data_IF_799066273219
#
_entry.id   IF_799066273219
#
_cell.length_a   1.000
_cell.length_b   1.000
_cell.length_c   1.000
_cell.angle_alpha   90.00
_cell.angle_beta   90.00
_cell.angle_gamma   90.00
#
_symmetry.space_group_name_H-M   'P 1'
#
loop_
_entity.id
_entity.type
_entity.pdbx_description
1 polymer ?
#
# COMPACT_ATOMS: atom_id res chain seq x y z
N UNK A 1 16.20 8.65 -6.05
CA UNK A 1 16.66 7.24 -6.28
C UNK A 1 16.53 6.31 -5.19
N UNK A 2 15.28 6.23 -4.19
CA UNK A 2 15.90 5.60 -3.49
C UNK A 2 15.02 4.56 -2.61
N UNK A 3 13.66 5.00 -2.13
CA UNK A 3 13.25 3.61 -1.29
C UNK A 3 12.56 2.22 -2.21
N UNK A 4 12.22 2.67 -3.04
CA UNK A 4 11.45 1.49 -4.02
C UNK A 4 12.60 1.08 -4.79
N UNK A 5 13.50 1.47 -4.56
CA UNK A 5 14.98 0.92 -5.76
C UNK A 5 15.96 0.43 -4.06
N UNK A 6 16.02 0.79 -3.02
CA UNK A 6 16.77 0.05 -2.28
C UNK A 6 15.95 -1.20 -1.82
N UNK A 7 14.45 -1.72 -1.67
CA UNK A 7 14.37 -2.55 -1.62
C UNK A 7 14.43 -3.43 -2.43
N UNK A 8 14.84 -3.69 -3.90
CA UNK A 8 15.47 -4.19 -4.84
C UNK A 8 17.09 -4.31 -4.84
N UNK A 9 17.75 -3.08 -4.42
CA UNK A 9 19.00 -3.16 -4.74
C UNK A 9 19.69 -4.03 -3.13
N UNK A 10 19.01 -4.05 -2.19
CA UNK A 10 19.88 -4.50 -0.79
C UNK A 10 19.88 -6.18 -1.15
N UNK A 11 18.95 -6.84 -1.94
CA UNK A 11 18.99 -8.51 -2.22
C UNK A 11 20.01 -8.78 -3.53
N UNK A 12 21.44 -8.63 -3.11
CA UNK A 12 22.35 -9.63 -3.59
C UNK A 12 22.10 -10.79 -3.97
N UNK A 13 21.62 -11.21 -4.95
CA UNK A 13 21.81 -12.12 -6.17
C UNK A 13 21.98 -13.76 -5.46
N UNK A 14 21.32 -14.41 -6.47
CA UNK A 14 21.50 -15.46 -6.97
C UNK A 14 22.29 -16.96 -5.93
N UNK A 15 22.07 -16.67 -5.05
CA UNK A 15 22.68 -18.31 -4.51
C UNK A 15 21.46 -18.50 -3.39
N UNK A 16 19.96 -18.37 -3.31
CA UNK A 16 18.83 -18.75 -2.85
C UNK A 16 17.89 -19.34 -3.24
N UNK A 17 18.06 -19.86 -4.78
CA UNK A 17 17.58 -20.98 -5.14
C UNK A 17 17.82 -22.46 -5.42
N UNK A 18 17.65 -23.18 -4.50
CA UNK A 18 18.15 -24.77 -4.07
C UNK A 18 16.83 -25.55 -3.21
N UNK A 19 15.99 -25.75 -3.91
CA UNK A 19 14.71 -26.67 -3.99
C UNK A 19 14.58 -26.68 -2.21
N UNK A 20 13.30 -26.34 -1.78
CA UNK A 20 12.81 -27.09 -1.14
C UNK A 20 10.86 -27.24 -1.33
N UNK A 21 10.55 -28.70 -1.85
CA UNK A 21 9.26 -28.45 -2.08
C UNK A 21 8.34 -28.04 -1.01
N UNK A 22 7.02 -27.06 -1.80
CA UNK A 22 5.85 -26.47 -0.64
C UNK A 22 5.12 -27.98 -0.72
N UNK A 23 4.62 -28.10 0.57
CA UNK A 23 3.63 -29.29 0.92
C UNK A 23 2.46 -29.38 -0.08
N UNK A 24 1.94 -29.69 -0.58
CA UNK A 24 0.27 -29.52 -1.23
C UNK A 24 -0.61 -29.12 -0.33
N UNK A 25 -1.37 -27.80 -0.54
CA UNK A 25 -2.65 -27.56 0.35
C UNK A 25 -4.27 -28.43 -0.37
N UNK A 26 -4.08 -29.48 0.42
CA UNK A 26 -5.55 -30.19 0.03
C UNK A 26 -6.84 -28.96 -0.20
N UNK A 27 -7.47 -29.16 -1.38
CA UNK A 27 -8.38 -28.34 -1.28
C UNK A 27 -9.72 -29.09 -0.61
N UNK A 28 -10.26 -28.65 0.68
CA UNK A 28 -11.56 -28.98 1.00
C UNK A 28 -12.46 -28.17 0.47
N UNK A 29 -13.08 -28.57 -0.16
CA UNK A 29 -14.57 -27.86 -0.98
C UNK A 29 -15.48 -27.55 -0.21
N UNK A 30 -16.51 -26.51 -0.45
CA UNK A 30 -17.83 -26.74 -0.15
C UNK A 30 -18.42 -26.13 1.49
N UNK A 31 -18.19 -25.12 1.72
CA UNK A 31 -19.10 -24.63 2.39
C UNK A 31 -19.62 -23.21 1.73
N UNK A 32 -21.06 -23.54 0.92
CA UNK A 32 -22.14 -22.88 0.01
C UNK A 32 -22.51 -22.07 1.23
N UNK A 33 -21.41 -20.90 1.23
CA UNK A 33 -22.13 -19.43 1.86
C UNK A 33 -22.91 -18.64 0.50
N UNK A 34 -23.93 -18.58 0.64
CA UNK A 34 -24.59 -18.00 -0.47
C UNK A 34 -24.64 -16.15 -0.29
N UNK A 35 -23.85 -15.96 -0.98
CA UNK A 35 -23.67 -14.38 -0.62
C UNK A 35 -24.73 -13.66 -1.24
N UNK A 36 -25.83 -13.14 -0.68
CA UNK A 36 -27.03 -12.60 -1.25
C UNK A 36 -26.08 -11.04 -1.96
N UNK A 37 -26.85 -10.69 -3.03
CA UNK A 37 -26.72 -9.58 -3.50
C UNK A 37 -26.40 -8.15 -2.97
N UNK A 38 -27.13 -8.13 -1.52
CA UNK A 38 -26.75 -6.48 -0.90
C UNK A 38 -26.11 -6.93 0.08
N UNK A 39 -25.23 -7.99 0.09
CA UNK A 39 -23.83 -7.58 0.62
C UNK A 39 -22.34 -7.65 -0.49
N UNK A 40 -22.56 -7.78 -1.19
CA UNK A 40 -21.60 -8.10 -2.49
C UNK A 40 -22.36 -5.99 -2.68
N UNK A 41 -23.46 -5.34 -2.75
CA UNK A 41 -23.88 -4.19 -3.22
C UNK A 41 -22.49 -3.07 -2.32
N UNK A 42 -23.23 -3.39 -0.69
CA UNK A 42 -22.79 -2.83 0.13
C UNK A 42 -21.11 -2.80 0.11
N UNK A 43 -20.45 -3.69 0.03
CA UNK A 43 -18.77 -4.02 -0.33
C UNK A 43 -18.29 -2.83 -1.12
N UNK A 44 -19.21 -2.99 -2.06
CA UNK A 44 -18.57 -2.26 -3.68
C UNK A 44 -18.75 -0.64 -2.99
N UNK A 45 -19.74 -0.47 -2.43
CA UNK A 45 -19.83 1.35 -2.22
C UNK A 45 -18.86 1.39 -1.47
N UNK A 46 -18.31 0.83 0.03
CA UNK A 46 -17.64 0.70 0.89
C UNK A 46 -16.12 1.51 -0.01
N UNK A 47 -15.95 0.58 -1.08
CA UNK A 47 -14.81 0.45 -1.87
C UNK A 47 -14.42 1.07 -3.09
N UNK A 48 -15.62 2.04 -2.89
CA UNK A 48 -15.50 3.27 -4.00
C UNK A 48 -14.74 4.13 -3.30
N UNK A 49 -14.46 4.86 -4.50
CA UNK A 49 -13.88 6.47 -4.54
C UNK A 49 -14.76 7.39 -4.05
N UNK A 50 -14.40 8.14 -2.84
CA UNK A 50 -15.90 9.06 -3.00
C UNK A 50 -15.53 10.31 -4.29
N UNK A 51 -17.05 10.93 -4.24
CA UNK A 51 -16.94 11.81 -5.28
C UNK A 51 -16.42 12.74 -5.83
N UNK A 52 -15.94 13.46 -4.66
CA UNK A 52 -14.87 14.36 -5.01
C UNK A 52 -13.53 14.03 -3.87
N UNK A 53 -12.33 14.90 -4.47
CA UNK A 53 -11.36 14.49 -3.19
C UNK A 53 -11.58 15.56 -1.96
N UNK A 54 -12.54 16.30 -1.97
CA UNK A 54 -12.48 17.06 -0.27
C UNK A 54 -14.01 15.70 0.62
N UNK A 55 -14.22 14.62 -0.32
CA UNK A 55 -14.91 14.29 0.46
C UNK A 55 -14.65 12.66 1.55
N UNK A 56 -13.16 13.06 0.86
CA UNK A 56 -12.56 12.26 2.45
C UNK A 56 -12.62 12.38 3.47
N UNK A 57 -12.87 11.36 4.36
CA UNK A 57 -13.17 11.87 5.66
C UNK A 57 -11.40 11.06 6.82
N UNK A 58 -11.21 12.06 7.51
CA UNK A 58 -9.83 11.65 8.43
C UNK A 58 -10.00 11.96 9.87
N UNK A 59 -11.49 11.85 10.09
CA UNK A 59 -12.23 12.28 11.12
C UNK A 59 -11.56 11.71 12.56
N UNK A 60 -11.89 9.99 12.56
CA UNK A 60 -11.56 9.05 13.22
C UNK A 60 -9.86 9.09 13.36
N UNK A 61 -8.78 9.63 12.42
CA UNK A 61 -7.43 9.36 12.89
C UNK A 61 -6.82 11.04 13.62
N UNK A 62 -7.65 11.87 13.30
CA UNK A 62 -7.58 12.85 13.74
C UNK A 62 -8.02 12.65 15.43
N UNK A 63 -8.65 12.63 15.76
CA UNK A 63 -9.30 12.08 17.06
C UNK A 63 -8.19 10.92 17.93
N UNK A 64 -8.11 10.07 17.31
CA UNK A 64 -6.46 9.13 17.59
C UNK A 64 -5.25 9.82 17.95
N UNK A 65 -4.98 10.64 16.78
CA UNK A 65 -3.75 11.59 17.16
C UNK A 65 -3.62 12.31 18.80
N UNK A 66 -5.23 12.71 19.33
CA UNK A 66 -5.03 14.03 20.15
C UNK A 66 -4.31 14.97 20.20
N UNK A 67 -3.96 15.34 21.51
CA UNK A 67 -3.76 17.10 21.43
C UNK A 67 -1.93 17.58 21.20
N UNK A 68 -1.28 16.42 21.38
CA UNK A 68 -0.08 16.21 20.86
C UNK A 68 0.74 16.47 19.92
N UNK A 69 0.03 15.82 19.04
CA UNK A 69 0.60 15.05 17.39
C UNK A 69 -0.51 16.22 16.83
N UNK A 70 0.30 17.35 16.37
CA UNK A 70 -0.41 18.37 15.14
C UNK A 70 -0.76 17.34 13.90
N UNK A 71 -1.84 17.70 13.66
CA UNK A 71 -3.10 16.91 12.03
C UNK A 71 -2.08 18.19 11.46
N UNK A 72 -1.60 17.99 10.04
CA UNK A 72 -0.94 18.21 9.02
C UNK A 72 -2.11 18.47 7.74
N UNK A 73 -2.76 19.88 7.97
CA UNK A 73 -4.03 20.31 7.45
C UNK A 73 -3.30 20.41 5.49
N UNK A 74 -2.08 20.70 5.76
CA UNK A 74 -1.33 21.27 4.37
C UNK A 74 -1.45 20.04 3.69
N UNK A 75 -0.65 18.89 4.48
CA UNK A 75 -0.34 17.55 3.48
C UNK A 75 -1.53 16.81 3.73
N UNK A 76 -2.75 17.25 4.07
CA UNK A 76 -3.90 16.50 4.17
C UNK A 76 -4.54 17.15 2.53
N UNK A 77 -4.37 18.44 2.28
CA UNK A 77 -4.99 18.94 1.21
C UNK A 77 -4.21 18.53 0.20
N UNK A 78 -2.63 18.44 -0.20
CA UNK A 78 -2.09 17.99 -1.37
C UNK A 78 -2.74 15.99 -1.59
N UNK A 79 -2.65 15.81 -0.41
CA UNK A 79 -3.21 13.80 -0.27
C UNK A 79 -4.31 13.79 -1.30
N UNK A 80 -5.02 14.20 -0.06
CA UNK A 80 -6.79 14.10 -1.04
C UNK A 80 -6.58 13.90 -2.90
N UNK A 81 -6.32 15.41 -3.62
CA UNK A 81 -6.08 15.07 -5.15
C UNK A 81 -5.62 13.78 -5.59
N UNK A 82 -4.47 12.89 -4.59
CA UNK A 82 -3.64 12.02 -5.44
C UNK A 82 -4.77 10.76 -4.84
N UNK A 83 -5.52 10.85 -3.52
CA UNK A 83 -5.98 9.59 -3.35
C UNK A 83 -7.25 9.44 -4.71
N UNK A 84 -7.74 10.48 -4.49
CA UNK A 84 -8.80 10.65 -5.77
C UNK A 84 -8.41 9.89 -7.13
N UNK A 85 -7.22 10.41 -7.65
CA UNK A 85 -6.96 10.15 -8.55
C UNK A 85 -6.78 8.74 -8.41
N UNK A 86 -6.10 8.06 -7.84
CA UNK A 86 -6.07 7.13 -7.71
C UNK A 86 -7.09 5.46 -7.29
N UNK A 87 -8.31 6.67 -7.22
CA UNK A 87 -9.36 5.58 -7.64
C UNK A 87 -9.54 5.08 -5.85
N UNK A 88 -8.94 5.85 -5.23
CA UNK A 88 -8.55 4.99 -3.72
C UNK A 88 -10.23 5.49 -3.06
N UNK A 89 -10.16 4.07 -2.44
CA UNK A 89 -11.80 4.20 -0.94
C UNK A 89 -11.40 4.82 0.02
N UNK A 90 -12.35 5.95 0.97
CA UNK A 90 -11.98 5.57 2.03
C UNK A 90 -11.05 5.34 3.06
N UNK A 91 -11.66 3.67 3.25
CA UNK A 91 -11.03 3.02 4.24
C UNK A 91 -9.86 3.01 3.06
N UNK A 92 -8.95 2.48 2.18
CA UNK A 92 -7.80 2.57 1.48
C UNK A 92 -6.99 3.60 1.85
N UNK A 93 -7.66 5.33 1.77
CA UNK A 93 -6.57 6.37 2.17
C UNK A 93 -6.59 6.53 3.22
N UNK A 94 -7.34 6.10 4.61
CA UNK A 94 -7.59 6.15 5.90
C UNK A 94 -6.31 5.10 6.24
N UNK A 95 -6.10 3.91 5.36
CA UNK A 95 -4.94 2.96 5.96
C UNK A 95 -4.05 3.90 5.54
N UNK A 96 -3.28 4.06 4.25
CA UNK A 96 -2.66 5.18 3.85
C UNK A 96 -2.30 6.27 5.04
N UNK A 97 -2.49 7.30 5.36
CA UNK A 97 -2.77 8.09 6.11
C UNK A 97 -2.18 7.32 7.35
N UNK A 98 -3.10 6.43 8.23
CA UNK A 98 -2.42 5.89 9.21
C UNK A 98 -1.33 4.89 9.45
N UNK A 99 -0.70 4.32 8.47
CA UNK A 99 0.45 4.19 7.88
C UNK A 99 1.55 5.35 7.93
N UNK A 100 1.11 6.57 7.68
CA UNK A 100 2.15 7.40 7.39
C UNK A 100 2.52 7.70 8.80
N UNK A 101 1.73 7.99 9.53
CA UNK A 101 1.58 8.37 11.05
C UNK A 101 2.53 7.52 12.01
N UNK A 102 2.33 5.91 11.31
CA UNK A 102 3.25 4.98 12.10
C UNK A 102 4.79 4.87 11.82
N UNK A 103 4.89 4.83 10.45
CA UNK A 103 6.12 5.49 10.21
C UNK A 103 6.98 6.75 10.38
N UNK A 104 6.43 7.45 10.58
CA UNK A 104 6.83 8.88 11.27
C UNK A 104 6.93 9.13 12.96
N UNK A 105 6.47 7.67 14.00
CA UNK A 105 6.60 7.61 14.42
C UNK A 105 7.51 6.81 15.11
N UNK A 106 8.01 6.25 14.34
CA UNK A 106 8.61 4.53 14.13
C UNK A 106 10.28 5.36 14.54
N UNK A 107 11.63 4.03 15.09
CA UNK A 107 12.72 4.66 15.24
C UNK A 107 13.28 4.10 13.90
N UNK A 108 14.90 4.62 14.10
CA UNK A 108 15.20 3.67 12.78
C UNK A 108 15.72 2.32 12.73
N UNK A 109 15.62 1.73 13.89
CA UNK A 109 15.83 -0.23 14.03
C UNK A 109 14.87 -0.70 13.65
N UNK A 110 13.64 0.17 14.08
CA UNK A 110 12.03 -0.40 13.79
C UNK A 110 11.51 -0.32 12.04
N UNK A 111 12.22 1.08 11.31
CA UNK A 111 12.34 1.00 10.20
C UNK A 111 13.23 0.26 9.30
N UNK A 112 14.23 -0.44 9.81
CA UNK A 112 15.00 -1.71 9.20
C UNK A 112 14.24 -3.12 9.41
N UNK A 113 13.63 -3.17 10.25
CA UNK A 113 12.41 -4.59 9.92
C UNK A 113 11.41 -4.24 9.55
N UNK A 114 10.79 -3.47 9.23
CA UNK A 114 10.09 -2.73 8.57
C UNK A 114 9.95 -3.16 6.86
N UNK A 115 11.00 -2.67 6.42
CA UNK A 115 12.02 -2.72 5.23
C UNK A 115 12.13 -4.42 4.74
N UNK A 116 12.75 -4.89 5.59
CA UNK A 116 12.83 -6.20 5.62
C UNK A 116 11.53 -7.22 5.70
N UNK A 117 10.49 -7.20 6.50
CA UNK A 117 9.08 -7.26 6.65
C UNK A 117 8.67 -7.24 5.13
N UNK A 118 8.59 -5.93 5.11
CA UNK A 118 7.91 -5.58 3.74
C UNK A 118 8.22 -6.58 2.54
N UNK A 119 9.84 -6.70 2.13
CA UNK A 119 10.21 -7.42 1.35
C UNK A 119 9.75 -9.18 1.24
N UNK A 120 10.02 -9.44 2.47
CA UNK A 120 9.55 -11.30 2.92
C UNK A 120 7.71 -11.09 2.44
N UNK A 121 7.17 -10.54 3.02
CA UNK A 121 5.98 -10.47 2.52
C UNK A 121 5.52 -10.18 0.91
N UNK A 122 5.95 -9.49 0.62
CA UNK A 122 5.91 -8.94 -0.78
C UNK A 122 6.05 -9.89 -1.85
N UNK A 123 7.33 -10.82 -1.29
CA UNK A 123 8.16 -11.84 -2.68
C UNK A 123 7.27 -13.34 -1.94
N UNK A 124 6.09 -13.34 -0.62
CA UNK A 124 5.56 -14.55 -0.23
C UNK A 124 4.56 -14.51 -1.35
N UNK A 125 3.56 -13.09 -1.54
CA UNK A 125 2.22 -12.65 -1.98
C UNK A 125 2.56 -12.82 -3.67
N UNK A 126 3.98 -12.53 -3.95
CA UNK A 126 4.03 -12.25 -5.47
C UNK A 126 4.53 -13.21 -6.41
N UNK A 127 5.39 -13.82 -5.25
CA UNK A 127 6.14 -15.03 -5.70
C UNK A 127 7.22 -14.35 -7.02
N UNK A 128 6.97 -15.30 -8.01
CA UNK A 128 8.10 -15.11 -9.13
C UNK A 128 7.94 -13.31 -10.09
N UNK A 129 6.45 -13.14 -9.60
CA UNK A 129 6.40 -11.96 -10.04
C UNK A 129 6.62 -10.74 -9.50
N UNK A 130 7.48 -10.84 -7.79
CA UNK A 130 7.65 -9.97 -7.21
C UNK A 130 8.83 -8.45 -7.70
N UNK A 131 9.22 -8.82 -8.83
CA UNK A 131 9.68 -7.64 -9.49
C UNK A 131 8.60 -7.04 -10.57
N UNK A 132 8.31 -7.74 -11.48
CA UNK A 132 7.06 -7.22 -12.31
C UNK A 132 5.84 -6.29 -11.44
N UNK A 133 5.76 -6.65 -10.67
CA UNK A 133 4.87 -5.99 -9.89
C UNK A 133 5.31 -4.61 -8.88
N UNK A 134 6.44 -4.54 -8.47
CA UNK A 134 7.09 -4.22 -8.20
C UNK A 134 7.16 -2.57 -9.05
N UNK A 135 7.51 -3.04 -9.96
CA UNK A 135 7.61 -1.89 -11.07
C UNK A 135 6.52 -1.49 -11.94
N UNK A 136 5.08 -2.47 -11.42
CA UNK A 136 3.95 -1.97 -11.51
C UNK A 136 3.40 -0.78 -10.60
N UNK A 137 3.68 -1.37 -9.38
CA UNK A 137 3.52 -0.41 -8.24
C UNK A 137 4.40 0.97 -8.50
N UNK A 138 5.45 1.04 -8.64
CA UNK A 138 6.36 2.16 -8.75
C UNK A 138 5.89 3.16 -10.28
N UNK A 139 5.29 2.60 -11.24
CA UNK A 139 4.91 3.40 -12.74
C UNK A 139 3.71 3.80 -12.09
N UNK A 140 2.74 3.05 -11.31
CA UNK A 140 1.54 3.78 -10.85
C UNK A 140 2.16 4.98 -10.25
N UNK A 141 2.64 5.03 -9.28
CA UNK A 141 3.27 6.01 -8.16
C UNK A 141 3.86 7.46 -9.08
N UNK A 142 4.78 6.98 -10.42
CA UNK A 142 4.87 8.21 -11.30
C UNK A 142 3.86 8.57 -12.12
N UNK A 143 2.77 7.78 -12.56
CA UNK A 143 1.62 8.91 -12.98
C UNK A 143 0.36 9.25 -12.49
N UNK A 144 1.13 8.81 -10.97
CA UNK A 144 -0.44 9.85 -10.24
C UNK A 144 0.24 11.32 -9.47
N UNK A 145 1.65 11.04 -9.37
CA UNK A 145 2.11 12.41 -9.12
C UNK A 145 3.50 12.67 -9.42
N UNK A 146 4.07 11.72 -10.16
CA UNK A 146 5.73 12.14 -10.85
C UNK A 146 6.93 11.85 -9.88
N UNK A 147 7.71 12.91 -10.37
CA UNK A 147 8.87 12.41 -9.56
C UNK A 147 8.40 12.98 -7.94
N UNK A 148 7.63 13.92 -7.69
CA UNK A 148 6.98 14.56 -6.48
C UNK A 148 6.81 13.31 -5.82
N UNK A 149 6.29 12.93 -6.00
CA UNK A 149 4.79 11.40 -5.15
C UNK A 149 5.80 11.00 -4.83
N UNK A 150 6.88 10.25 -5.94
CA UNK A 150 8.33 9.08 -5.75
C UNK A 150 9.37 9.71 -4.86
N UNK A 151 9.63 11.04 -4.30
CA UNK A 151 10.37 11.62 -3.55
C UNK A 151 10.07 11.30 -2.44
N UNK A 152 8.25 11.97 -2.36
CA UNK A 152 7.52 12.11 -1.05
C UNK A 152 7.37 10.56 -0.73
N UNK A 153 6.98 9.33 -1.26
CA UNK A 153 7.05 8.24 -0.67
C UNK A 153 8.37 7.62 -0.06
N UNK A 154 9.49 8.14 -1.15
CA UNK A 154 10.76 7.71 -0.26
C UNK A 154 11.25 8.35 0.50
N UNK A 155 11.18 9.69 0.70
CA UNK A 155 11.90 10.69 2.30
C UNK A 155 10.57 10.18 3.43
N UNK A 156 9.29 9.70 3.15
CA UNK A 156 8.97 9.57 4.32
C UNK A 156 9.09 7.82 4.64
N UNK A 157 9.50 7.32 3.85
CA UNK A 157 9.99 5.75 3.98
C UNK A 157 8.26 4.88 3.64
N UNK A 158 7.58 5.22 3.14
CA UNK A 158 6.65 5.05 2.81
C UNK A 158 6.11 3.82 2.00
N UNK A 159 7.55 3.73 0.79
CA UNK A 159 7.96 2.95 -0.16
C UNK A 159 8.69 1.39 0.62
N UNK A 160 8.72 1.36 2.15
CA UNK A 160 9.02 0.15 2.65
C UNK A 160 7.93 0.02 3.63
N UNK A 161 6.77 -0.06 3.47
CA UNK A 161 5.15 -0.44 3.80
C UNK A 161 4.96 -1.21 2.88
N UNK A 162 4.96 -2.60 3.28
CA UNK A 162 4.01 -3.66 2.41
C UNK A 162 2.51 -2.84 1.54
N UNK A 163 1.62 -2.61 2.51
CA UNK A 163 0.44 -2.26 2.37
C UNK A 163 0.66 -0.99 1.56
N UNK A 164 1.39 -0.11 1.39
CA UNK A 164 1.36 1.52 0.63
C UNK A 164 1.80 0.40 -1.09
N UNK A 165 2.66 -0.40 -1.01
CA UNK A 165 3.48 -0.68 -2.02
C UNK A 165 2.18 -1.69 -3.01
N UNK A 166 1.38 -2.87 -2.10
CA UNK A 166 0.67 -2.84 -2.39
C UNK A 166 -0.45 -2.69 -3.12
N UNK A 167 -1.12 -1.37 -2.35
CA UNK A 167 -2.57 -0.22 -2.91
C UNK A 167 -1.75 0.53 -4.44
N UNK A 168 -0.49 0.58 -4.26
CA UNK A 168 0.08 1.44 -5.48
C UNK A 168 0.19 0.56 -6.91
N UNK A 169 0.44 -1.50 -6.28
CA UNK A 169 0.50 -1.81 -7.32
C UNK A 169 -1.02 -2.34 -7.75
N UNK A 170 -1.61 -2.33 -6.85
CA UNK A 170 -3.31 -2.36 -7.53
C UNK A 170 -3.99 -1.54 -8.24
N UNK A 171 -3.68 -0.02 -7.88
CA UNK A 171 -4.14 0.88 -8.87
C UNK A 171 -3.53 0.73 -10.20
N UNK A 172 -1.68 0.57 -9.90
CA UNK A 172 -1.50 0.14 -11.55
C UNK A 172 -2.07 -1.00 -12.15
N UNK A 173 -2.89 -2.03 -11.49
CA UNK A 173 -3.28 -2.76 -12.10
C UNK A 173 -4.64 -2.15 -12.64
N UNK A 174 -5.42 -1.43 -11.90
CA UNK A 174 -6.48 -0.69 -12.35
C UNK A 174 -6.26 0.43 -13.40
N UNK A 175 -4.82 1.33 -13.89
CA UNK A 175 -4.69 1.68 -14.67
C UNK A 175 -3.90 1.19 -15.88
N UNK A 176 -3.96 -0.46 -16.18
CA UNK A 176 -4.42 -1.05 -17.45
C UNK A 176 -2.47 -1.32 -17.52
N UNK A 177 -1.65 -1.63 -16.39
CA UNK A 177 -0.53 -1.61 -16.14
C UNK A 177 0.19 -2.58 -16.26
#
# INVERSE_FOLDING_TARGET
MTALTEIVLAGRSDDYFADEAAPAMQDDADTGMTVTNDFVETVADVMAPPETPEDYSFEDIKVKLGDDDAWDAGLEAQMRPVFHAAGLSDVEANGLVNTLIEVQKSTPEQHDRMTENTRITLQQRWGSDFVANLNTAKGAAQRLGGDELLAFIGNTRLGNQWNVVETLYRVGKRMGM
#
